data_IF_874713835447
#
_entry.id   IF_874713835447
#
_cell.length_a   1.000
_cell.length_b   1.000
_cell.length_c   1.000
_cell.angle_alpha   90.00
_cell.angle_beta   90.00
_cell.angle_gamma   90.00
#
_symmetry.space_group_name_H-M   'P 1'
#
loop_
_entity.id
_entity.type
_entity.pdbx_description
1 polymer ?
#
# COMPACT_ATOMS: atom_id res chain seq x y z
N UNK A 1 -0.86 0.13 -16.79
CA UNK A 1 -1.08 -0.08 -15.19
C UNK A 1 -2.64 -0.34 -14.71
N UNK A 2 -3.04 -1.36 -14.01
CA UNK A 2 -4.63 -1.63 -13.75
C UNK A 2 -4.70 -1.00 -12.25
N UNK A 3 -6.08 -0.48 -12.68
CA UNK A 3 -6.49 0.59 -11.90
C UNK A 3 -7.80 0.45 -10.78
N UNK A 4 -7.69 0.81 -10.42
CA UNK A 4 -8.94 0.03 -8.91
C UNK A 4 -9.77 1.37 -8.38
N UNK A 5 -11.11 0.34 -8.46
CA UNK A 5 -12.32 1.78 -7.83
C UNK A 5 -11.79 2.34 -6.38
N UNK A 6 -12.26 3.77 -6.04
CA UNK A 6 -11.86 4.33 -4.65
C UNK A 6 -13.45 4.69 -3.91
N UNK A 7 -14.00 3.62 -3.27
CA UNK A 7 -13.83 2.57 -2.66
C UNK A 7 -13.70 1.26 -3.32
N UNK A 8 -13.24 0.08 -2.98
CA UNK A 8 -13.66 -0.95 -4.23
C UNK A 8 -14.33 -1.46 -4.24
N UNK A 9 -15.58 -1.17 -3.32
CA UNK A 9 -16.84 -1.94 -3.47
C UNK A 9 -17.55 -1.31 -4.31
N UNK A 10 -17.44 -0.49 -4.83
CA UNK A 10 -17.85 0.74 -5.73
C UNK A 10 -17.38 -0.20 -7.52
N UNK A 11 -18.49 -0.91 -8.09
CA UNK A 11 -18.49 -2.07 -9.30
C UNK A 11 -19.10 -1.20 -9.78
N UNK A 12 -18.68 0.29 -10.29
CA UNK A 12 -18.94 1.12 -11.23
C UNK A 12 -17.51 1.54 -12.51
N UNK A 13 -17.86 0.82 -13.91
CA UNK A 13 -16.90 1.27 -14.74
C UNK A 13 -16.68 2.29 -14.74
N UNK A 14 -17.05 3.79 -14.69
CA UNK A 14 -16.98 5.18 -15.13
C UNK A 14 -16.58 5.87 -13.49
N UNK A 15 -16.68 5.19 -12.62
CA UNK A 15 -16.07 5.66 -11.41
C UNK A 15 -14.99 6.74 -11.28
N UNK A 16 -15.19 8.24 -10.79
CA UNK A 16 -14.29 9.00 -10.93
C UNK A 16 -12.89 8.44 -10.15
N UNK A 17 -13.02 8.22 -9.23
CA UNK A 17 -11.91 8.07 -8.61
C UNK A 17 -11.52 7.17 -8.82
N UNK A 18 -10.15 6.54 -9.09
CA UNK A 18 -9.46 5.32 -8.77
C UNK A 18 -7.74 5.51 -8.49
N UNK A 19 -7.09 4.74 -8.21
CA UNK A 19 -5.95 4.38 -7.45
C UNK A 19 -5.15 3.20 -8.31
N UNK A 20 -4.07 3.48 -8.62
CA UNK A 20 -3.29 2.14 -9.36
C UNK A 20 -3.25 1.06 -8.24
N UNK A 21 -3.27 -0.24 -8.51
CA UNK A 21 -3.55 -1.65 -7.52
C UNK A 21 -2.33 -1.58 -7.05
N UNK A 22 -2.03 -1.96 -5.68
CA UNK A 22 -0.72 -2.13 -5.06
C UNK A 22 0.07 -2.72 -5.69
N UNK A 23 1.36 -2.92 -5.87
CA UNK A 23 2.07 -3.58 -6.18
C UNK A 23 3.48 -3.62 -5.01
N UNK A 24 3.62 -5.09 -4.35
CA UNK A 24 4.55 -5.78 -3.76
C UNK A 24 4.73 -6.44 -4.16
N UNK A 25 6.61 -6.58 -3.36
CA UNK A 25 7.09 -7.68 -3.50
C UNK A 25 8.16 -8.16 -2.28
N UNK A 26 7.96 -9.44 -1.59
CA UNK A 26 8.58 -10.02 -0.40
C UNK A 26 10.16 -10.42 -1.02
N UNK A 27 11.22 -9.27 -0.17
CA UNK A 27 12.44 -9.51 -0.49
C UNK A 27 13.29 -10.11 0.98
N UNK A 28 14.44 -10.42 0.67
CA UNK A 28 15.18 -11.44 1.71
C UNK A 28 14.47 -12.99 2.06
N UNK A 29 14.96 -12.92 3.06
CA UNK A 29 15.24 -15.12 3.98
C UNK A 29 15.38 -14.41 5.25
N UNK A 30 14.90 -15.50 5.85
CA UNK A 30 15.14 -15.61 7.25
C UNK A 30 14.56 -14.33 8.18
N UNK A 31 15.78 -14.04 9.04
CA UNK A 31 15.77 -12.56 9.83
C UNK A 31 16.14 -10.82 8.99
N UNK A 32 16.25 -11.11 7.63
CA UNK A 32 16.56 -10.41 7.13
C UNK A 32 14.90 -10.05 5.87
N UNK A 33 13.81 -10.56 5.98
CA UNK A 33 12.72 -10.52 5.15
C UNK A 33 11.93 -9.44 5.60
N UNK A 34 11.49 -8.79 4.38
CA UNK A 34 11.05 -6.96 4.00
C UNK A 34 9.84 -7.53 2.71
N UNK A 35 8.78 -6.94 3.40
CA UNK A 35 7.86 -6.34 2.27
C UNK A 35 7.93 -5.11 1.68
N UNK A 36 8.31 -5.14 0.25
CA UNK A 36 8.75 -3.66 -0.58
C UNK A 36 7.19 -3.35 -1.56
N UNK A 37 6.83 -2.23 -1.03
CA UNK A 37 5.42 -1.70 -1.86
C UNK A 37 6.20 -0.74 -2.67
N UNK A 38 6.45 -1.03 -4.10
CA UNK A 38 6.68 0.13 -5.44
C UNK A 38 6.35 1.15 -5.31
N UNK A 39 4.42 1.14 -5.22
CA UNK A 39 3.88 2.07 -5.92
C UNK A 39 3.13 3.15 -4.40
N UNK A 40 3.84 2.96 -3.62
CA UNK A 40 3.16 3.49 -2.52
C UNK A 40 2.68 5.00 -3.08
N UNK A 41 3.75 5.62 -3.44
CA UNK A 41 3.97 7.06 -3.71
C UNK A 41 2.86 7.46 -4.73
N UNK A 42 2.26 6.62 -5.89
CA UNK A 42 1.14 6.86 -6.71
C UNK A 42 -0.12 6.85 -6.08
N UNK A 43 0.27 5.58 -5.26
CA UNK A 43 -1.44 4.86 -4.45
C UNK A 43 -1.93 6.48 -3.63
N UNK A 44 -0.45 6.92 -2.76
CA UNK A 44 -0.75 7.96 -1.98
C UNK A 44 -1.13 9.29 -2.82
N UNK A 45 -0.77 9.80 -3.87
CA UNK A 45 -0.68 10.63 -4.49
C UNK A 45 -2.16 10.23 -5.39
N UNK A 46 -2.98 9.79 -5.68
CA UNK A 46 -4.15 8.96 -5.78
C UNK A 46 -5.22 9.70 -5.14
N UNK A 47 -4.77 9.08 -3.87
CA UNK A 47 -5.38 9.65 -2.34
C UNK A 47 -5.38 10.61 -1.89
N UNK A 48 -4.89 11.57 -2.62
CA UNK A 48 -4.44 13.31 -2.38
C UNK A 48 -4.00 13.09 -0.69
N UNK A 49 -3.43 11.83 0.15
CA UNK A 49 -2.62 11.79 1.47
C UNK A 49 -1.14 11.83 1.17
N UNK A 50 -0.36 12.69 1.77
CA UNK A 50 1.28 12.36 2.28
C UNK A 50 1.04 10.69 2.55
N UNK A 51 2.10 10.08 1.55
CA UNK A 51 2.68 8.41 1.36
C UNK A 51 3.23 8.59 2.70
N UNK A 52 3.87 9.20 3.45
CA UNK A 52 4.12 8.78 5.39
C UNK A 52 2.82 8.25 5.63
N UNK A 53 1.65 8.49 5.69
CA UNK A 53 0.46 7.88 6.36
C UNK A 53 0.09 6.62 6.32
N UNK A 54 -0.10 6.39 4.91
CA UNK A 54 -0.55 5.24 4.25
C UNK A 54 0.73 4.29 4.69
N UNK A 55 2.00 4.41 4.98
CA UNK A 55 3.07 3.48 5.48
C UNK A 55 3.17 3.59 7.03
N UNK A 56 2.86 4.23 7.70
CA UNK A 56 2.53 4.46 9.02
C UNK A 56 1.56 3.31 9.05
N UNK A 57 0.44 3.61 8.97
CA UNK A 57 -0.84 2.94 9.22
C UNK A 57 -0.74 1.19 9.16
N UNK A 58 0.04 0.43 7.84
CA UNK A 58 0.61 -0.50 7.65
C UNK A 58 1.46 -0.95 8.80
N UNK A 59 2.68 -0.15 9.30
CA UNK A 59 3.07 -1.05 10.58
C UNK A 59 2.08 -0.79 11.84
N UNK A 60 1.30 0.18 11.94
CA UNK A 60 0.20 0.21 12.96
C UNK A 60 -1.20 -1.39 12.59
N UNK A 61 -1.54 -1.55 12.19
CA UNK A 61 -1.78 -2.94 11.57
C UNK A 61 -0.97 -3.59 11.54
N UNK A 62 -0.20 -4.01 11.24
CA UNK A 62 0.59 -5.02 11.39
C UNK A 62 1.72 -5.33 12.24
N UNK A 63 1.42 -4.12 13.54
CA UNK A 63 2.62 -4.15 14.29
C UNK A 63 4.32 -4.73 13.93
N UNK A 64 4.13 -3.60 12.56
CA UNK A 64 5.23 -4.08 12.05
C UNK A 64 6.43 -2.46 11.68
N UNK A 65 7.80 -2.44 12.00
CA UNK A 65 8.41 -1.60 11.73
C UNK A 65 8.62 -1.46 9.97
N UNK A 66 8.12 -0.17 9.79
CA UNK A 66 8.28 0.60 8.71
C UNK A 66 9.06 1.65 8.37
N UNK A 67 9.35 1.61 7.03
CA UNK A 67 10.30 2.79 6.62
C UNK A 67 9.36 3.91 5.34
N UNK A 68 9.36 4.93 4.88
CA UNK A 68 9.19 5.34 3.18
C UNK A 68 10.34 5.78 2.81
N UNK A 69 10.92 5.31 1.97
CA UNK A 69 12.03 5.96 1.46
C UNK A 69 11.20 6.79 0.27
N UNK A 70 11.85 8.54 0.17
CA UNK A 70 11.46 8.80 -0.14
C UNK A 70 11.80 9.38 -1.91
N UNK A 71 13.21 8.79 -1.95
CA UNK A 71 14.18 8.60 -3.34
C UNK A 71 13.16 8.11 -4.28
N UNK A 72 12.38 6.15 -3.96
CA UNK A 72 12.16 5.81 -4.95
C UNK A 72 10.87 5.67 -4.58
N UNK A 73 10.00 6.45 -3.86
CA UNK A 73 8.40 6.58 -3.39
C UNK A 73 7.41 5.33 -2.80
N UNK A 74 8.87 4.75 -2.31
CA UNK A 74 8.42 3.00 -1.66
C UNK A 74 8.59 2.96 -0.34
N UNK A 75 7.46 2.06 -0.20
CA UNK A 75 7.28 1.37 1.51
C UNK A 75 7.89 0.23 1.70
N UNK A 76 8.81 0.24 2.53
CA UNK A 76 9.39 -1.16 3.03
C UNK A 76 9.16 -1.20 4.63
N UNK A 77 8.45 -2.68 4.57
CA UNK A 77 7.93 -3.04 6.13
C UNK A 77 8.37 -4.07 6.20
N UNK A 78 8.59 -4.36 7.68
CA UNK A 78 9.44 -5.83 8.17
C UNK A 78 8.77 -6.73 8.12
N UNK A 79 9.08 -7.92 7.60
CA UNK A 79 8.01 -9.09 7.81
C UNK A 79 7.62 -9.77 6.20
N UNK A 80 6.83 -10.56 6.18
CA UNK A 80 6.59 -11.39 4.63
C UNK A 80 5.06 -11.06 4.85
N UNK A 81 5.06 -10.00 4.30
CA UNK A 81 3.06 -9.74 3.87
C UNK A 81 3.31 -9.78 2.80
N UNK A 82 1.84 -10.96 2.35
CA UNK A 82 1.76 -10.83 1.10
C UNK A 82 0.45 -9.56 0.31
N UNK A 83 0.57 -9.52 -1.07
CA UNK A 83 -0.21 -8.69 -1.37
C UNK A 83 -1.76 -8.09 -0.77
N UNK A 84 -2.30 -9.42 -0.54
CA UNK A 84 -3.63 -9.50 -0.24
C UNK A 84 -3.89 -8.57 1.00
N UNK A 85 -3.15 -9.02 2.18
CA UNK A 85 -3.19 -8.46 3.13
C UNK A 85 -3.34 -7.06 3.17
N UNK A 86 -1.89 -6.66 2.69
CA UNK A 86 -1.67 -4.82 2.58
C UNK A 86 -2.93 -4.70 1.58
N UNK A 87 -3.11 -5.22 0.64
CA UNK A 87 -4.89 -4.57 0.04
C UNK A 87 -5.62 -3.95 1.69
N UNK A 88 -6.59 -5.28 2.09
CA UNK A 88 -7.53 -5.49 2.96
C UNK A 88 -7.09 -3.77 4.06
N UNK A 89 -5.74 -4.03 4.44
CA UNK A 89 -5.11 -2.86 4.90
C UNK A 89 -5.76 -1.30 4.65
N UNK A 90 -5.05 -1.68 3.26
CA UNK A 90 -5.30 -0.30 2.44
C UNK A 90 -6.74 0.03 2.44
N UNK A 91 -7.90 -0.98 2.34
CA UNK A 91 -9.41 -0.65 2.03
C UNK A 91 -9.79 -0.27 3.88
N UNK A 92 -9.19 -0.94 4.44
CA UNK A 92 -9.42 0.09 5.75
C UNK A 92 -9.19 1.43 5.85
N UNK A 93 -8.00 1.90 5.78
CA UNK A 93 -7.32 2.96 5.77
C UNK A 93 -8.23 4.06 4.87
N UNK A 94 -8.41 3.79 3.88
CA UNK A 94 -9.85 4.40 2.92
C UNK A 94 -11.08 4.40 3.07
N UNK A 95 -11.60 3.62 4.60
CA UNK A 95 -12.84 4.06 5.24
C UNK A 95 -13.63 2.79 4.62
N UNK A 96 -13.56 1.69 4.27
CA UNK A 96 -14.64 0.15 4.12
C UNK A 96 -14.15 -0.50 5.07
#
# INVERSE_FOLDING_TARGET
MQYVNIPRDKEDPNYRYKMPKLLSKIEGRGNGIRTNVYNMGEIARALKRPPMYPTKFFGCELGAMVKFEENEEKALINGAHSEQDLVAILDKYVGI
#
